data_IF_456289134111
#
_entry.id   IF_456289134111
#
_cell.length_a   1.000
_cell.length_b   1.000
_cell.length_c   1.000
_cell.angle_alpha   90.00
_cell.angle_beta   90.00
_cell.angle_gamma   90.00
#
_symmetry.space_group_name_H-M   'P 1'
#
loop_
_entity.id
_entity.type
_entity.pdbx_description
1 polymer ?
#
# COMPACT_ATOMS: atom_id res chain seq x y z
N UNK A 1 -41.22 31.04 -54.65
CA UNK A 1 -39.53 31.43 -54.25
C UNK A 1 -39.38 30.79 -52.95
N UNK A 2 -39.06 29.91 -52.88
CA UNK A 2 -38.04 29.32 -51.72
C UNK A 2 -37.03 30.39 -51.57
N UNK A 3 -37.27 31.22 -50.65
CA UNK A 3 -35.87 32.41 -50.33
C UNK A 3 -34.80 31.62 -50.44
N UNK A 4 -33.36 32.30 -51.52
CA UNK A 4 -32.28 31.72 -51.29
C UNK A 4 -31.72 31.83 -49.85
N UNK A 5 -31.99 32.45 -49.31
CA UNK A 5 -31.66 32.26 -47.06
C UNK A 5 -32.27 31.46 -46.12
N UNK A 6 -32.84 30.56 -46.65
CA UNK A 6 -33.31 29.24 -46.60
C UNK A 6 -32.37 27.81 -46.80
N UNK A 7 -32.08 27.81 -47.76
CA UNK A 7 -30.66 27.11 -48.55
C UNK A 7 -29.39 27.37 -47.89
N UNK A 8 -29.09 28.70 -47.46
CA UNK A 8 -27.94 29.11 -47.13
C UNK A 8 -27.98 28.56 -45.83
N UNK A 9 -29.20 28.67 -44.73
CA UNK A 9 -29.26 27.98 -43.39
C UNK A 9 -29.05 26.91 -43.12
N UNK A 10 -29.69 25.80 -44.42
CA UNK A 10 -29.41 24.05 -44.46
C UNK A 10 -28.32 24.17 -44.42
N UNK A 11 -27.43 24.43 -45.38
CA UNK A 11 -25.77 24.25 -45.71
C UNK A 11 -24.89 24.26 -44.88
N UNK A 12 -25.01 25.17 -44.00
CA UNK A 12 -24.56 25.56 -42.70
C UNK A 12 -24.34 24.60 -41.33
N UNK A 13 -25.81 24.71 -41.25
CA UNK A 13 -26.22 23.14 -40.09
C UNK A 13 -25.66 21.84 -40.98
N UNK A 14 -25.69 21.54 -42.12
CA UNK A 14 -25.03 20.28 -42.67
C UNK A 14 -23.29 20.72 -42.09
N UNK A 15 -22.75 21.95 -42.72
CA UNK A 15 -21.26 21.91 -42.25
C UNK A 15 -20.83 21.68 -40.71
N UNK A 16 -22.20 22.52 -40.01
CA UNK A 16 -21.55 22.40 -38.49
C UNK A 16 -21.59 21.04 -37.78
N UNK A 17 -23.09 19.89 -38.38
CA UNK A 17 -22.75 18.83 -37.67
C UNK A 17 -22.06 17.84 -37.99
N UNK A 18 -21.08 18.05 -39.55
CA UNK A 18 -20.66 17.09 -40.22
C UNK A 18 -19.05 17.66 -39.62
N UNK A 19 -19.05 19.06 -39.32
CA UNK A 19 -17.11 19.32 -38.62
C UNK A 19 -17.22 18.82 -36.91
N UNK A 20 -18.63 18.50 -36.40
CA UNK A 20 -18.84 18.67 -35.01
C UNK A 20 -18.39 16.46 -35.20
N UNK A 21 -18.85 15.97 -35.89
CA UNK A 21 -19.09 14.32 -35.72
C UNK A 21 -17.32 14.20 -36.13
N UNK A 22 -16.96 14.82 -37.60
CA UNK A 22 -15.23 14.78 -37.61
C UNK A 22 -14.35 15.00 -36.29
N UNK A 23 -14.48 15.98 -35.30
CA UNK A 23 -13.91 16.02 -34.14
C UNK A 23 -14.15 15.01 -33.37
N UNK A 24 -15.20 14.66 -32.68
CA UNK A 24 -15.84 13.43 -32.13
C UNK A 24 -15.18 12.27 -32.40
N UNK A 25 -14.65 11.81 -33.74
CA UNK A 25 -14.47 10.68 -34.17
C UNK A 25 -12.87 10.60 -33.63
N UNK A 26 -12.06 12.09 -34.23
CA UNK A 26 -10.89 12.35 -33.55
C UNK A 26 -10.63 12.22 -32.44
N UNK A 27 -11.39 12.73 -31.43
CA UNK A 27 -11.27 12.31 -29.98
C UNK A 27 -11.39 11.11 -29.61
N UNK A 28 -11.66 10.37 -30.39
CA UNK A 28 -12.13 8.68 -29.82
C UNK A 28 -11.14 8.02 -30.47
N UNK A 29 -10.68 8.31 -31.38
CA UNK A 29 -9.75 7.53 -32.06
C UNK A 29 -7.99 8.18 -31.44
N UNK A 30 -7.94 9.31 -30.91
CA UNK A 30 -6.64 9.84 -30.27
C UNK A 30 -7.02 8.94 -28.75
N UNK A 31 -8.12 8.69 -28.14
CA UNK A 31 -8.58 8.38 -27.10
C UNK A 31 -7.89 6.99 -26.89
N UNK A 32 -8.54 6.13 -28.40
CA UNK A 32 -7.82 4.70 -28.29
C UNK A 32 -6.44 4.57 -28.67
N UNK A 33 -5.29 5.20 -29.38
CA UNK A 33 -4.31 5.16 -29.41
C UNK A 33 -3.62 5.69 -27.89
N UNK A 34 -4.24 6.42 -27.01
CA UNK A 34 -3.65 6.68 -25.83
C UNK A 34 -3.68 5.13 -25.35
N UNK A 35 -4.69 4.95 -24.83
CA UNK A 35 -5.09 3.55 -24.57
C UNK A 35 -4.28 2.40 -24.42
N UNK A 36 -3.58 2.62 -25.80
CA UNK A 36 -3.08 1.44 -26.68
C UNK A 36 -1.57 1.64 -26.03
N UNK A 37 -1.24 2.62 -25.68
CA UNK A 37 -0.32 2.99 -25.43
C UNK A 37 -0.01 2.61 -23.94
N UNK A 38 -0.31 3.20 -23.34
CA UNK A 38 -0.49 3.14 -21.91
C UNK A 38 0.01 1.82 -21.20
N UNK A 39 -1.14 0.59 -22.29
CA UNK A 39 -1.17 -0.79 -21.65
C UNK A 39 0.31 -1.33 -22.25
N UNK A 40 0.80 -0.94 -23.31
CA UNK A 40 2.06 -1.46 -23.94
C UNK A 40 3.37 -1.06 -22.81
N UNK A 41 2.89 -0.19 -22.72
CA UNK A 41 3.80 0.90 -22.01
C UNK A 41 4.54 -0.10 -19.92
N UNK A 42 2.82 -0.19 -19.43
CA UNK A 42 2.55 -1.38 -18.76
C UNK A 42 2.65 -2.26 -18.45
N UNK A 43 2.85 -3.30 -19.93
CA UNK A 43 3.16 -4.44 -20.38
C UNK A 43 5.11 -4.71 -20.23
N UNK A 44 5.50 -3.91 -20.97
CA UNK A 44 7.01 -3.41 -21.05
C UNK A 44 7.83 -3.89 -19.54
N UNK A 45 6.69 -2.30 -18.82
CA UNK A 45 7.13 -2.36 -17.21
C UNK A 45 7.08 -3.89 -16.28
N UNK A 46 6.03 -4.67 -16.68
CA UNK A 46 5.99 -5.73 -15.91
C UNK A 46 6.94 -6.72 -16.44
N UNK A 47 7.27 -6.91 -17.97
CA UNK A 47 8.30 -7.55 -18.24
C UNK A 47 9.96 -7.14 -17.78
N UNK A 48 10.07 -5.85 -17.39
CA UNK A 48 11.00 -5.32 -17.11
C UNK A 48 11.55 -5.63 -15.47
N UNK A 49 10.37 -5.91 -14.92
CA UNK A 49 10.36 -6.18 -13.13
C UNK A 49 10.80 -8.03 -13.63
N UNK A 50 9.95 -9.24 -14.15
CA UNK A 50 10.21 -10.20 -14.17
C UNK A 50 11.57 -10.48 -14.55
N UNK A 51 12.21 -10.03 -15.70
CA UNK A 51 13.54 -10.22 -16.17
C UNK A 51 14.74 -9.46 -15.06
N UNK A 52 14.22 -8.57 -13.71
CA UNK A 52 15.19 -8.12 -12.89
C UNK A 52 15.01 -9.30 -11.31
N UNK A 53 14.22 -9.92 -11.46
CA UNK A 53 13.70 -11.06 -10.57
C UNK A 53 14.51 -12.22 -10.82
N UNK A 54 14.38 -12.93 -12.45
CA UNK A 54 14.97 -13.70 -12.89
C UNK A 54 16.89 -13.46 -12.75
N UNK A 55 17.09 -12.42 -12.45
CA UNK A 55 18.84 -12.13 -12.35
C UNK A 55 19.37 -12.54 -10.98
N UNK A 56 18.12 -12.13 -10.01
CA UNK A 56 18.29 -12.15 -8.68
C UNK A 56 18.25 -13.75 -8.10
N UNK A 57 17.58 -14.56 -9.21
CA UNK A 57 17.55 -15.85 -8.57
C UNK A 57 18.78 -16.55 -8.77
N UNK A 58 19.47 -16.09 -10.23
CA UNK A 58 20.48 -17.15 -10.24
C UNK A 58 22.01 -16.60 -9.24
N UNK A 59 21.85 -16.14 -8.56
CA UNK A 59 22.95 -15.43 -7.56
C UNK A 59 23.09 -16.34 -6.36
N UNK A 60 21.88 -16.60 -5.93
CA UNK A 60 21.52 -17.82 -4.62
C UNK A 60 22.46 -19.23 -4.28
N UNK A 61 22.99 -19.67 -5.66
CA UNK A 61 23.63 -21.37 -5.57
C UNK A 61 24.71 -21.27 -4.72
N UNK A 62 24.89 -20.29 -3.93
CA UNK A 62 26.35 -20.41 -3.23
C UNK A 62 26.81 -19.99 -1.94
N UNK A 63 25.36 -21.16 -1.16
CA UNK A 63 25.85 -20.90 0.00
C UNK A 63 24.81 -22.50 0.51
N UNK A 64 25.78 -23.54 0.06
CA UNK A 64 25.09 -24.88 1.17
C UNK A 64 26.89 -25.98 0.62
N UNK A 65 27.59 -25.89 1.93
CA UNK A 65 27.96 -26.67 3.23
C UNK A 65 28.69 -26.17 4.17
N UNK A 66 28.30 -26.06 5.53
CA UNK A 66 29.04 -27.09 6.66
C UNK A 66 27.62 -27.30 7.99
N UNK A 67 28.01 -28.83 7.75
CA UNK A 67 27.39 -29.16 8.77
C UNK A 67 26.84 -28.54 10.18
N UNK A 68 26.21 -28.40 10.80
CA UNK A 68 26.20 -29.22 12.23
C UNK A 68 24.97 -30.10 12.40
N UNK A 69 25.40 -31.34 13.33
CA UNK A 69 24.52 -31.88 13.84
C UNK A 69 23.99 -31.19 15.33
N UNK A 70 22.08 -31.53 15.20
CA UNK A 70 22.35 -31.81 16.53
C UNK A 70 20.95 -32.84 16.86
N UNK A 71 20.94 -33.28 18.03
CA UNK A 71 20.53 -34.74 18.09
C UNK A 71 19.06 -34.58 18.48
N UNK A 72 18.26 -35.23 17.43
CA UNK A 72 16.77 -35.99 17.97
C UNK A 72 16.58 -36.99 18.75
N UNK A 73 16.37 -37.09 19.76
CA UNK A 73 15.87 -38.27 20.95
C UNK A 73 14.46 -38.48 20.38
N UNK A 74 14.65 -39.46 20.21
CA UNK A 74 12.68 -40.48 19.97
C UNK A 74 11.66 -40.61 21.07
N UNK A 75 10.84 -39.50 21.16
CA UNK A 75 10.10 -40.37 21.85
C UNK A 75 9.19 -41.60 21.90
N UNK A 76 9.37 -42.52 23.09
CA UNK A 76 8.65 -43.68 23.31
C UNK A 76 7.46 -44.07 23.04
N UNK A 77 7.23 -45.30 22.00
CA UNK A 77 5.54 -45.50 22.04
C UNK A 77 5.34 -45.80 23.24
N UNK A 78 3.89 -45.85 23.29
CA UNK A 78 3.03 -46.71 24.47
C UNK A 78 1.59 -47.08 23.57
N UNK A 79 1.39 -48.53 24.10
CA UNK A 79 0.05 -49.36 24.00
C UNK A 79 0.25 -50.06 25.09
N UNK A 80 -0.64 -50.34 25.20
CA UNK A 80 -2.12 -50.13 26.33
C UNK A 80 -2.46 -50.64 27.17
N UNK A 81 -3.23 -49.68 28.08
CA UNK A 81 -3.74 -50.30 29.25
C UNK A 81 -5.25 -50.46 29.42
N UNK A 82 -5.89 -51.38 29.63
CA UNK A 82 -7.56 -51.36 29.49
C UNK A 82 -7.61 -51.61 31.20
N UNK A 83 -8.50 -50.90 31.74
CA UNK A 83 -9.25 -51.12 32.95
C UNK A 83 -10.34 -49.77 33.48
N UNK A 84 -11.30 -50.66 32.77
CA UNK A 84 -12.62 -50.21 33.32
C UNK A 84 -12.73 -49.89 34.55
N UNK A 85 -13.97 -48.76 34.53
CA UNK A 85 -15.37 -48.63 35.52
C UNK A 85 -15.71 -47.24 34.82
N UNK A 86 -17.14 -46.97 35.11
CA UNK A 86 -17.81 -45.92 34.95
C UNK A 86 -18.13 -44.83 33.75
N UNK A 87 -18.75 -44.35 33.20
CA UNK A 87 -19.47 -43.68 32.49
C UNK A 87 -20.12 -42.33 33.11
N UNK A 88 -19.13 -41.02 32.49
CA UNK A 88 -19.31 -39.81 33.76
C UNK A 88 -21.06 -39.40 32.69
N UNK A 89 -21.53 -39.11 33.51
CA UNK A 89 -23.08 -38.47 33.16
C UNK A 89 -22.98 -37.01 32.23
N UNK A 90 -23.66 -37.23 31.34
CA UNK A 90 -23.49 -35.93 29.85
C UNK A 90 -24.75 -35.13 30.20
N UNK A 91 -25.54 -35.09 31.38
CA UNK A 91 -25.91 -33.78 31.38
C UNK A 91 -25.39 -32.06 31.78
N UNK A 92 -24.21 -31.97 31.39
CA UNK A 92 -23.55 -31.10 31.21
C UNK A 92 -22.94 -30.66 30.44
N UNK A 93 -23.34 -31.44 28.68
CA UNK A 93 -22.97 -30.69 27.14
C UNK A 93 -23.66 -29.78 26.85
N UNK A 94 -23.47 -28.55 27.71
CA UNK A 94 -23.75 -26.92 27.06
C UNK A 94 -23.72 -26.82 25.58
N UNK A 95 -24.21 -27.37 24.79
CA UNK A 95 -23.80 -26.94 23.34
C UNK A 95 -24.38 -25.67 23.54
N UNK A 96 -23.30 -24.79 23.17
CA UNK A 96 -23.39 -23.14 23.10
C UNK A 96 -24.08 -22.58 21.69
N UNK A 97 -24.99 -22.81 22.14
CA UNK A 97 -26.63 -22.57 20.60
C UNK A 97 -26.07 -20.80 20.59
N UNK A 98 -25.58 -20.20 20.48
CA UNK A 98 -25.69 -18.71 20.11
C UNK A 98 -24.84 -18.24 18.88
N UNK A 99 -25.35 -17.92 18.07
CA UNK A 99 -24.93 -17.26 16.40
C UNK A 99 -23.50 -16.52 16.99
N UNK A 100 -22.36 -16.69 17.13
CA UNK A 100 -21.75 -15.73 17.50
C UNK A 100 -21.17 -15.10 15.90
N UNK A 101 -21.52 -13.72 15.70
CA UNK A 101 -21.24 -13.14 15.04
C UNK A 101 -19.74 -12.23 15.00
N UNK A 102 -19.31 -13.35 14.20
CA UNK A 102 -17.21 -12.65 14.14
C UNK A 102 -17.46 -11.35 14.08
N UNK A 103 -17.36 -10.50 15.23
CA UNK A 103 -17.12 -8.90 14.61
C UNK A 103 -15.82 -8.60 14.00
N UNK A 104 -15.58 -8.20 13.07
CA UNK A 104 -14.36 -8.08 12.09
C UNK A 104 -13.38 -6.43 13.12
N UNK A 105 -12.12 -7.27 13.06
CA UNK A 105 -11.42 -5.86 13.67
C UNK A 105 -11.19 -4.69 12.73
N UNK A 106 -11.10 -3.84 13.53
CA UNK A 106 -10.95 -2.71 12.79
C UNK A 106 -9.60 -1.81 13.09
N UNK A 107 -8.75 -1.59 12.21
CA UNK A 107 -7.31 -0.87 12.58
C UNK A 107 -7.08 0.50 11.95
N UNK A 108 -6.05 0.79 12.24
CA UNK A 108 -6.21 2.10 11.80
C UNK A 108 -4.25 2.66 10.89
N UNK A 109 -3.98 3.42 10.24
CA UNK A 109 -3.37 4.06 9.86
C UNK A 109 -3.53 5.64 10.23
N UNK A 110 -2.73 6.30 10.80
CA UNK A 110 -2.35 8.08 10.96
C UNK A 110 -1.19 8.22 9.55
N UNK A 111 -1.50 9.43 8.88
CA UNK A 111 -0.65 9.15 7.39
C UNK A 111 -0.17 10.59 7.71
N UNK A 112 0.91 10.75 6.95
CA UNK A 112 2.21 11.95 7.18
C UNK A 112 2.26 11.92 5.09
N UNK A 113 1.83 13.27 4.10
CA UNK A 113 2.46 13.33 3.33
C UNK A 113 2.87 14.44 3.09
N UNK A 114 4.57 14.15 3.02
CA UNK A 114 5.66 15.10 2.99
C UNK A 114 5.62 16.13 3.87
N UNK A 115 6.09 14.93 5.12
CA UNK A 115 6.29 15.44 6.70
C UNK A 115 5.37 16.22 6.93
N UNK A 116 3.75 16.12 6.45
CA UNK A 116 2.71 16.89 6.73
C UNK A 116 1.71 15.86 6.90
N UNK A 117 1.18 16.19 8.17
CA UNK A 117 -0.18 15.01 8.97
C UNK A 117 -1.40 15.43 7.37
N UNK A 118 -1.58 14.51 7.36
CA UNK A 118 -3.14 14.29 5.95
C UNK A 118 -3.91 13.41 6.94
N UNK A 119 -4.27 12.59 7.91
CA UNK A 119 -5.11 12.34 8.31
C UNK A 119 -5.32 10.67 8.94
N UNK A 120 -6.49 10.14 8.67
CA UNK A 120 -6.15 8.89 9.23
C UNK A 120 -7.09 7.81 8.76
N UNK A 121 -6.69 6.68 8.16
CA UNK A 121 -7.31 5.45 7.68
C UNK A 121 -7.63 4.64 8.23
N UNK A 122 -9.29 4.38 8.17
CA UNK A 122 -9.61 3.57 8.88
C UNK A 122 -9.80 1.97 8.13
N UNK A 123 -9.25 0.99 8.67
CA UNK A 123 -9.46 -0.43 7.68
C UNK A 123 -10.62 -1.56 8.80
N UNK A 124 -11.45 -1.90 7.89
CA UNK A 124 -12.22 -3.39 8.59
C UNK A 124 -11.47 -4.51 7.92
N UNK A 125 -11.44 -5.45 8.66
CA UNK A 125 -10.28 -6.60 8.12
C UNK A 125 -11.42 -7.32 8.62
N UNK A 126 -11.66 -8.58 7.35
CA UNK A 126 -12.57 -9.97 6.68
C UNK A 126 -11.80 -10.95 7.79
N UNK A 127 -11.84 -10.51 9.19
CA UNK A 127 -11.54 -12.40 10.00
C UNK A 127 -12.43 -12.87 10.25
N UNK A 128 -14.00 -13.06 9.18
CA UNK A 128 -14.61 -14.14 9.22
C UNK A 128 -14.29 -14.83 7.19
N UNK A 129 -13.49 -13.89 6.65
CA UNK A 129 -13.47 -14.52 4.99
C UNK A 129 -11.79 -15.42 5.22
N UNK A 130 -10.86 -14.35 5.76
CA UNK A 130 -9.85 -14.60 5.96
C UNK A 130 -8.69 -14.76 6.99
N UNK A 131 -9.57 -15.07 8.78
CA UNK A 131 -9.16 -14.83 9.73
C UNK A 131 -7.35 -15.11 9.73
N UNK A 132 -6.50 -15.71 8.88
CA UNK A 132 -4.85 -15.61 9.43
C UNK A 132 -4.07 -14.32 8.57
N UNK A 133 -4.84 -13.74 7.41
CA UNK A 133 -4.50 -12.78 7.07
C UNK A 133 -4.67 -11.07 7.31
N UNK A 134 -6.08 -11.42 7.93
CA UNK A 134 -6.62 -10.27 8.95
C UNK A 134 -5.85 -10.36 10.40
N UNK A 135 -4.91 -11.38 11.10
CA UNK A 135 -4.98 -11.65 12.07
C UNK A 135 -3.11 -10.70 12.21
N UNK A 136 -2.66 -11.09 11.26
CA UNK A 136 -1.50 -10.70 10.36
C UNK A 136 -1.09 -9.34 10.28
N UNK A 137 -1.92 -9.03 9.83
CA UNK A 137 -2.47 -7.56 9.34
C UNK A 137 -2.99 -6.26 10.85
N UNK A 138 -3.44 -6.91 11.42
CA UNK A 138 -3.78 -6.60 12.70
C UNK A 138 -3.03 -6.42 13.59
N UNK A 139 -1.88 -7.30 14.24
CA UNK A 139 -0.96 -7.54 15.13
C UNK A 139 0.22 -6.81 14.44
N UNK A 140 0.38 -6.25 12.83
CA UNK A 140 1.83 -5.83 12.88
C UNK A 140 1.01 -4.51 12.92
N UNK A 141 -0.19 -4.08 12.65
CA UNK A 141 -0.59 -2.27 13.32
C UNK A 141 -0.78 -2.36 14.40
N UNK A 142 -0.81 -3.13 15.52
CA UNK A 142 -0.69 -3.11 16.98
C UNK A 142 0.65 -3.08 17.47
N UNK A 143 1.45 -3.90 16.73
CA UNK A 143 3.12 -4.19 17.22
C UNK A 143 3.11 -5.15 17.82
N UNK A 144 2.04 -5.91 18.59
CA UNK A 144 1.93 -6.81 19.63
C UNK A 144 2.87 -8.37 20.11
N UNK A 145 3.67 -8.83 18.47
CA UNK A 145 4.52 -9.55 18.50
C UNK A 145 6.25 -9.37 18.74
N UNK A 146 6.29 -7.95 18.96
CA UNK A 146 7.45 -7.44 19.50
C UNK A 146 8.79 -7.12 18.50
N UNK A 147 9.44 -7.59 18.59
CA UNK A 147 10.51 -8.09 18.02
C UNK A 147 10.71 -9.32 17.12
N UNK A 148 11.09 -8.94 15.66
CA UNK A 148 11.05 -10.16 14.76
C UNK A 148 12.05 -10.86 14.72
N UNK A 149 12.36 -11.98 13.63
CA UNK A 149 13.72 -12.37 13.48
C UNK A 149 15.04 -11.57 12.88
N UNK A 150 14.24 -10.43 11.99
CA UNK A 150 15.08 -9.68 11.73
C UNK A 150 15.76 -8.56 12.60
N UNK A 151 15.43 -8.79 13.73
CA UNK A 151 15.32 -7.62 15.04
C UNK A 151 14.87 -6.59 14.80
N UNK A 152 13.80 -6.15 14.20
CA UNK A 152 13.08 -4.86 14.34
C UNK A 152 11.67 -5.42 14.41
N UNK A 153 10.71 -4.26 15.24
CA UNK A 153 9.68 -4.48 15.48
C UNK A 153 8.78 -4.62 14.70
N UNK A 154 8.28 -5.63 15.10
CA UNK A 154 6.90 -6.32 13.89
C UNK A 154 5.13 -5.15 13.92
N UNK A 155 5.94 -4.07 13.59
CA UNK A 155 5.04 -3.04 13.70
C UNK A 155 5.27 -2.55 12.29
N UNK A 156 3.61 -1.54 11.85
CA UNK A 156 4.09 -0.71 10.75
C UNK A 156 3.97 0.85 10.80
N UNK A 157 4.56 0.87 12.04
CA UNK A 157 4.66 2.28 13.08
C UNK A 157 5.75 2.64 11.88
N UNK A 158 6.28 3.84 11.44
CA UNK A 158 7.06 4.43 10.54
C UNK A 158 7.23 3.60 9.36
N UNK A 159 6.22 2.80 8.86
CA UNK A 159 6.36 2.31 7.23
C UNK A 159 6.55 3.30 6.68
N UNK A 160 6.89 3.10 5.16
CA UNK A 160 6.63 4.09 3.94
C UNK A 160 5.64 3.38 2.63
N UNK A 161 4.55 3.91 2.35
CA UNK A 161 4.11 3.89 0.81
C UNK A 161 5.58 3.97 -0.24
N UNK A 162 6.13 2.82 -0.27
CA UNK A 162 7.14 2.83 -1.39
C UNK A 162 7.11 2.51 -2.24
N UNK A 163 6.01 2.03 -3.12
CA UNK A 163 5.47 2.25 -4.41
C UNK A 163 3.89 2.51 -4.34
N UNK A 164 3.47 3.65 -5.00
CA UNK A 164 2.27 4.31 -5.24
C UNK A 164 1.97 4.83 -6.89
N UNK A 165 1.06 4.09 -7.02
CA UNK A 165 0.87 3.97 -8.97
C UNK A 165 -0.48 4.75 -9.14
N UNK A 166 -0.45 5.77 -9.47
CA UNK A 166 -1.82 6.58 -9.56
C UNK A 166 -2.53 5.83 -10.67
N UNK A 167 -4.03 5.78 -10.30
CA UNK A 167 -5.22 5.01 -10.95
C UNK A 167 -4.82 3.59 -10.51
N UNK A 168 -3.95 3.12 -9.88
CA UNK A 168 -3.80 1.65 -9.35
C UNK A 168 -4.00 1.39 -8.14
N UNK A 169 -2.58 1.52 -7.10
CA UNK A 169 -3.01 1.34 -5.88
C UNK A 169 -1.60 2.16 -5.05
N UNK A 170 -1.57 1.80 -3.90
CA UNK A 170 -0.40 2.35 -3.21
C UNK A 170 -0.14 0.92 -1.95
N UNK A 171 1.66 0.56 -2.85
CA UNK A 171 1.71 -0.25 -1.81
C UNK A 171 3.21 -0.24 -0.51
N UNK A 172 2.78 -0.74 0.61
CA UNK A 172 3.25 -0.79 1.78
C UNK A 172 3.66 -1.98 2.26
N UNK A 173 4.31 -1.51 3.53
CA UNK A 173 4.01 -2.52 4.76
C UNK A 173 6.12 -3.47 5.29
N UNK A 174 7.17 -2.68 4.40
CA UNK A 174 8.46 -3.12 4.36
C UNK A 174 8.92 -1.88 5.67
N UNK A 175 9.26 -2.89 6.68
CA UNK A 175 9.63 -1.72 7.91
C UNK A 175 10.85 -2.33 7.67
N UNK A 176 11.67 -3.45 7.48
CA UNK A 176 13.30 -3.81 7.52
C UNK A 176 13.76 -2.87 6.48
N UNK A 177 13.72 -2.64 5.08
CA UNK A 177 14.31 -1.95 4.24
C UNK A 177 13.89 -1.11 3.21
N UNK A 178 12.35 -0.87 3.56
CA UNK A 178 11.85 0.18 3.05
C UNK A 178 12.09 0.57 1.88
N UNK A 179 11.42 -0.37 0.89
CA UNK A 179 12.10 -0.57 -0.27
C UNK A 179 11.43 -1.72 -1.16
N UNK A 180 10.52 -2.88 -0.20
CA UNK A 180 9.64 -3.72 -0.91
C UNK A 180 10.70 -4.99 -1.50
N UNK A 181 11.88 -4.81 -0.31
CA UNK A 181 12.70 -6.04 -0.55
C UNK A 181 12.88 -6.85 0.82
N UNK A 182 12.10 -6.14 1.77
CA UNK A 182 12.72 -6.31 3.09
C UNK A 182 11.32 -7.12 3.72
N UNK A 183 10.90 -7.03 5.26
CA UNK A 183 9.99 -7.85 6.60
C UNK A 183 9.64 -8.73 6.86
N UNK A 184 8.41 -9.21 7.44
CA UNK A 184 8.59 -10.85 7.56
C UNK A 184 7.00 -10.35 8.19
N UNK A 185 6.28 -11.80 8.36
CA UNK A 185 4.89 -12.14 9.08
C UNK A 185 4.57 -12.19 10.31
N UNK A 186 3.67 -12.00 11.08
CA UNK A 186 4.26 -13.44 12.50
C UNK A 186 4.15 -14.15 12.43
N UNK A 187 4.51 -14.90 10.98
CA UNK A 187 4.76 -16.21 10.73
C UNK A 187 5.54 -17.11 10.70
N UNK A 188 6.13 -15.95 10.07
CA UNK A 188 7.52 -15.88 9.56
C UNK A 188 7.94 -15.03 8.18
N UNK A 189 8.99 -15.22 7.60
CA UNK A 189 9.02 -14.81 6.29
C UNK A 189 7.91 -15.06 5.71
N UNK A 190 7.40 -15.92 4.81
CA UNK A 190 6.30 -16.40 3.86
C UNK A 190 5.03 -17.57 4.75
N UNK A 191 3.87 -16.86 4.31
CA UNK A 191 2.51 -17.47 4.72
C UNK A 191 1.71 -18.24 3.46
N UNK A 192 1.19 -18.95 3.22
CA UNK A 192 0.67 -19.02 1.93
C UNK A 192 -0.75 -18.53 1.88
N UNK A 193 -1.37 -18.71 0.62
CA UNK A 193 -2.74 -18.12 0.34
C UNK A 193 -3.99 -18.51 1.08
N UNK A 194 -4.51 -17.66 1.96
CA UNK A 194 -5.72 -18.28 2.55
C UNK A 194 -6.71 -18.61 1.46
N UNK A 195 -7.21 -17.57 0.83
CA UNK A 195 -8.44 -18.11 -0.38
C UNK A 195 -8.44 -16.40 -1.24
N UNK A 196 -9.37 -16.50 -2.46
CA UNK A 196 -9.72 -15.44 -3.21
C UNK A 196 -11.10 -15.55 -3.39
N UNK A 197 -11.87 -14.87 -2.40
CA UNK A 197 -13.58 -15.18 -2.55
C UNK A 197 -13.93 -13.59 -3.09
N UNK A 198 -13.12 -12.95 -2.34
CA UNK A 198 -12.91 -11.30 -2.51
C UNK A 198 -12.47 -10.74 -3.53
N UNK A 199 -13.08 -9.99 -3.94
CA UNK A 199 -13.22 -9.05 -5.23
C UNK A 199 -12.05 -7.83 -4.95
N UNK A 200 -11.15 -7.42 -6.26
CA UNK A 200 -10.01 -6.11 -5.82
C UNK A 200 -11.03 -4.79 -6.85
N UNK A 201 -11.54 -4.21 -5.56
CA UNK A 201 -12.26 -2.91 -6.08
C UNK A 201 -11.53 -1.93 -4.84
N UNK A 202 -12.08 -1.00 -5.62
CA UNK A 202 -11.68 0.70 -5.05
C UNK A 202 -11.10 0.35 -3.99
N UNK A 203 -9.99 1.08 -3.06
CA UNK A 203 -10.00 0.89 -1.61
C UNK A 203 -10.42 -0.17 -0.89
N UNK A 204 -9.97 -1.82 -1.48
CA UNK A 204 -9.94 -2.99 -1.07
C UNK A 204 -8.41 -3.03 -0.33
N UNK A 205 -8.31 -3.43 0.64
CA UNK A 205 -6.71 -3.90 1.33
C UNK A 205 -6.66 -5.43 1.01
N UNK A 206 -5.26 -5.90 0.25
CA UNK A 206 -4.85 -6.95 -0.22
C UNK A 206 -3.27 -7.26 -0.53
N UNK A 207 -3.12 -8.25 -0.24
CA UNK A 207 -1.47 -8.87 0.16
C UNK A 207 -0.93 -8.50 -1.28
N UNK A 208 0.64 -8.00 -0.46
CA UNK A 208 1.45 -8.34 -1.98
C UNK A 208 2.52 -9.44 -1.75
N UNK A 209 2.39 -10.08 -2.91
CA UNK A 209 3.03 -11.61 -2.72
C UNK A 209 4.12 -11.46 -4.34
N UNK A 210 4.93 -12.34 -4.46
CA UNK A 210 6.03 -12.97 -5.03
C UNK A 210 5.65 -14.03 -6.05
N UNK A 211 4.03 -14.03 -6.00
CA UNK A 211 3.81 -15.32 -6.45
C UNK A 211 2.97 -16.16 -5.77
N UNK A 212 2.33 -17.30 -5.75
CA UNK A 212 1.45 -18.22 -5.02
C UNK A 212 1.94 -18.34 -3.73
N UNK A 213 1.62 -18.57 -2.58
CA UNK A 213 2.06 -19.02 -1.17
C UNK A 213 3.10 -17.80 -0.71
N UNK A 214 3.52 -16.83 -1.12
CA UNK A 214 4.49 -16.10 -0.68
C UNK A 214 3.96 -14.91 -0.06
N UNK A 215 2.75 -14.47 0.59
CA UNK A 215 2.42 -13.45 1.33
C UNK A 215 3.37 -13.54 2.82
N UNK A 216 3.43 -12.40 2.77
CA UNK A 216 4.25 -11.59 4.10
C UNK A 216 3.85 -10.59 5.06
N UNK A 217 4.41 -9.10 4.71
CA UNK A 217 4.05 -8.49 5.08
C UNK A 217 3.74 -7.02 4.85
N UNK A 218 3.72 -6.90 2.96
CA UNK A 218 3.41 -6.37 2.11
C UNK A 218 2.39 -5.92 1.45
N UNK A 219 1.69 -5.32 2.19
CA UNK A 219 0.02 -4.92 1.56
C UNK A 219 0.23 -4.10 0.12
N UNK A 220 -1.10 -3.53 -0.11
CA UNK A 220 -1.56 -2.55 -0.96
C UNK A 220 -3.27 -2.19 -0.57
N UNK A 221 -3.05 -0.89 -1.28
CA UNK A 221 -4.34 -0.15 -0.66
C UNK A 221 -5.00 -0.04 -2.31
N UNK A 222 -6.04 -0.05 -2.45
CA UNK A 222 -6.48 -0.33 -4.28
C UNK A 222 -6.86 1.16 -4.45
N UNK A 223 -6.83 2.31 -5.21
CA UNK A 223 -7.12 3.00 -5.58
C UNK A 223 -8.37 2.83 -6.44
N UNK A 224 -8.03 2.04 -7.55
CA UNK A 224 -8.87 1.43 -8.60
C UNK A 224 -9.18 -0.44 -8.58
N UNK A 225 -10.61 -0.21 -9.33
CA UNK A 225 -10.89 -1.98 -9.29
C UNK A 225 -9.69 -2.48 -10.64
N UNK A 226 -9.47 -3.69 -10.34
CA UNK A 226 -7.75 -4.27 -10.45
C UNK A 226 -8.60 -5.85 -10.71
N UNK A 227 -9.64 -5.95 -11.65
CA UNK A 227 -9.59 -8.11 -11.79
C UNK A 227 -8.41 -8.78 -12.05
N UNK A 228 -7.79 -8.39 -12.69
CA UNK A 228 -6.32 -8.95 -12.86
C UNK A 228 -5.89 -9.70 -11.90
N UNK A 229 -5.79 -8.86 -10.55
CA UNK A 229 -5.57 -8.79 -9.64
C UNK A 229 -6.05 -10.41 -8.57
N UNK A 230 -7.37 -10.66 -9.04
CA UNK A 230 -8.37 -11.67 -8.69
C UNK A 230 -7.68 -13.10 -8.56
N UNK A 231 -7.63 -14.03 -7.52
CA UNK A 231 -7.03 -15.51 -7.79
C UNK A 231 -5.20 -15.12 -7.58
N UNK A 232 -4.71 -14.28 -7.82
CA UNK A 232 -3.25 -14.19 -7.61
C UNK A 232 -3.37 -13.32 -5.99
N UNK A 233 -3.78 -12.15 -5.38
CA UNK A 233 -3.80 -11.58 -4.20
C UNK A 233 -5.08 -11.83 -3.22
N UNK A 234 -4.61 -11.81 -2.13
CA UNK A 234 -5.93 -12.16 -0.88
C UNK A 234 -6.28 -10.77 -0.70
N UNK A 235 -7.20 -10.58 -1.23
CA UNK A 235 -8.02 -9.33 -0.43
C UNK A 235 -8.36 -9.58 0.78
N UNK A 236 -8.25 -8.97 1.70
CA UNK A 236 -8.44 -9.39 3.27
C UNK A 236 -8.98 -7.90 3.95
N UNK A 237 -9.59 -6.88 3.55
CA UNK A 237 -10.33 -5.71 4.11
C UNK A 237 -10.38 -5.18 3.65
N UNK A 238 -11.10 -3.89 3.92
CA UNK A 238 -11.49 -2.51 2.66
C UNK A 238 -11.34 -1.21 3.87
N UNK A 239 -11.13 0.04 2.90
CA UNK A 239 -11.05 1.17 3.97
C UNK A 239 -12.25 1.15 3.94
N UNK A 240 -13.01 1.83 5.63
CA UNK A 240 -14.38 2.30 5.84
C UNK A 240 -14.10 3.92 6.75
N UNK A 241 -13.30 4.63 6.54
CA UNK A 241 -13.22 5.73 6.55
C UNK A 241 -11.39 6.37 6.46
N UNK A 242 -11.65 7.50 6.17
CA UNK A 242 -10.22 8.53 5.28
C UNK A 242 -10.44 8.21 4.36
N UNK A 243 -11.22 7.89 3.16
CA UNK A 243 -11.00 8.04 1.72
C UNK A 243 -10.42 8.76 0.80
N UNK A 244 -10.70 10.33 1.20
CA UNK A 244 -9.70 11.84 1.03
C UNK A 244 -8.55 11.64 1.26
N UNK A 245 -7.79 10.71 2.09
CA UNK A 245 -6.39 10.55 2.70
C UNK A 245 -5.74 9.49 1.87
N UNK A 246 -6.49 8.48 1.12
CA UNK A 246 -6.51 7.56 0.58
C UNK A 246 -5.76 8.28 -0.93
N UNK A 247 -7.23 9.01 -1.59
CA UNK A 247 -7.04 9.69 -3.04
C UNK A 247 -5.83 10.85 -2.87
N UNK A 248 -5.70 11.43 -1.60
CA UNK A 248 -4.34 12.51 -1.39
C UNK A 248 -3.15 11.18 -1.38
N UNK A 249 -3.13 10.38 -1.48
CA UNK A 249 -1.87 9.63 -1.19
C UNK A 249 -1.53 9.29 -2.71
N UNK A 250 -2.36 8.98 -3.49
CA UNK A 250 -2.95 8.58 -5.45
C UNK A 250 -2.18 9.88 -5.56
N UNK A 251 -2.56 10.85 -5.16
CA UNK A 251 -2.26 12.28 -6.24
C UNK A 251 -0.21 12.63 -5.72
N UNK A 252 -0.04 12.56 -4.55
CA UNK A 252 1.40 12.67 -4.27
C UNK A 252 2.31 12.30 -5.35
N UNK A 253 2.18 11.18 -5.83
CA UNK A 253 2.83 10.55 -7.00
C UNK A 253 2.72 11.23 -8.79
N UNK A 254 1.40 12.14 -8.78
CA UNK A 254 0.84 12.40 -10.24
C UNK A 254 1.55 12.79 -11.26
N UNK A 255 1.51 12.81 -12.63
CA UNK A 255 2.49 13.20 -13.74
C UNK A 255 2.49 14.63 -13.37
N UNK A 256 3.90 15.22 -13.03
CA UNK A 256 4.09 17.02 -13.57
C UNK A 256 3.33 17.38 -11.83
N UNK A 257 3.28 16.63 -10.66
CA UNK A 257 3.58 17.09 -9.45
C UNK A 257 4.81 16.56 -8.60
N UNK A 258 5.29 17.55 -7.68
CA UNK A 258 6.32 16.95 -6.95
C UNK A 258 5.82 15.82 -5.86
N UNK A 259 6.89 14.62 -5.87
CA UNK A 259 6.98 13.74 -5.21
C UNK A 259 6.87 13.75 -4.03
N UNK A 260 5.83 13.30 -3.36
CA UNK A 260 5.72 13.41 -1.94
C UNK A 260 5.95 12.17 -1.07
N UNK A 261 6.59 11.80 -0.27
CA UNK A 261 6.80 10.84 0.32
C UNK A 261 5.57 10.32 1.66
N UNK A 262 4.75 9.43 1.61
CA UNK A 262 4.21 9.08 2.43
C UNK A 262 4.43 8.23 2.91
N UNK A 263 3.67 8.05 4.24
CA UNK A 263 4.10 7.55 5.79
C UNK A 263 3.22 7.26 6.56
N UNK A 264 2.68 5.60 7.71
CA UNK A 264 2.78 5.64 8.54
C UNK A 264 3.33 5.98 9.58
N UNK A 265 2.89 7.17 10.34
CA UNK A 265 3.05 7.98 11.69
C UNK A 265 3.12 7.15 12.75
N UNK A 266 1.09 6.39 12.55
CA UNK A 266 1.06 5.41 14.12
C UNK A 266 -0.01 4.73 13.47
N UNK A 267 -0.09 3.80 13.85
CA UNK A 267 -0.97 2.48 13.53
C UNK A 267 -1.31 2.03 14.77
N UNK A 268 -2.48 0.93 14.79
CA UNK A 268 -2.92 0.42 16.10
C UNK A 268 -4.65 -0.13 15.48
N UNK A 269 -4.91 -1.02 16.40
CA UNK A 269 -6.19 -1.52 16.59
C UNK A 269 -7.58 -0.54 16.72
N UNK A 270 -9.03 -0.39 16.66
CA UNK A 270 -9.50 0.05 16.91
C UNK A 270 -9.75 1.93 15.84
N UNK A 271 -10.55 2.63 16.16
CA UNK A 271 -10.65 3.67 15.26
C UNK A 271 -10.08 4.74 15.79
N UNK A 272 -9.04 4.72 17.04
CA UNK A 272 -8.01 5.27 17.52
C UNK A 272 -9.31 6.77 18.26
N UNK A 273 -8.26 7.85 18.68
CA UNK A 273 -8.97 9.09 19.29
C UNK A 273 -9.13 9.99 18.37
N UNK A 274 -11.00 11.00 18.09
CA UNK A 274 -11.20 11.64 17.06
C UNK A 274 -10.66 12.71 17.37
N UNK A 275 -9.37 13.05 16.94
CA UNK A 275 -8.90 14.25 16.06
C UNK A 275 -9.09 14.83 14.87
N UNK A 276 -10.31 16.16 15.15
CA UNK A 276 -10.88 16.71 13.97
C UNK A 276 -9.38 17.11 13.34
N UNK A 277 -10.07 16.74 12.26
CA UNK A 277 -8.74 16.82 11.00
C UNK A 277 -8.96 18.23 10.02
N UNK A 278 -8.19 19.17 9.98
CA UNK A 278 -8.30 19.71 9.13
C UNK A 278 -7.20 19.60 7.83
N UNK A 279 -7.33 19.51 6.53
CA UNK A 279 -6.93 19.15 5.45
C UNK A 279 -6.20 20.21 4.87
N UNK A 280 -4.59 20.22 5.13
CA UNK A 280 -3.80 21.88 4.87
C UNK A 280 -3.44 21.57 3.53
N UNK A 281 -3.50 22.37 2.58
CA UNK A 281 -3.13 22.29 1.40
C UNK A 281 -1.87 21.90 0.95
N UNK A 282 -1.73 20.98 0.21
CA UNK A 282 -0.39 20.61 -0.12
C UNK A 282 0.76 21.53 -0.93
N UNK A 283 1.18 22.62 -0.01
CA UNK A 283 2.10 23.77 -0.51
C UNK A 283 2.88 23.20 -0.97
N UNK A 284 3.40 23.92 -2.02
CA UNK A 284 4.26 23.51 -2.86
C UNK A 284 5.45 23.51 -1.93
N UNK A 285 6.67 23.19 -2.22
CA UNK A 285 8.09 23.05 -1.43
C UNK A 285 8.33 24.45 -1.65
N UNK A 286 8.34 25.36 -0.15
CA UNK A 286 9.38 26.60 -0.49
C UNK A 286 11.07 26.10 -0.84
N UNK A 287 10.94 26.23 -1.68
CA UNK A 287 12.28 26.71 -2.28
C UNK A 287 13.06 28.25 -1.66
N UNK A 288 12.41 28.56 -0.98
CA UNK A 288 12.72 30.31 -0.25
C UNK A 288 13.33 30.02 1.03
N UNK A 289 13.22 29.26 1.73
CA UNK A 289 14.03 28.68 3.22
C UNK A 289 15.64 28.82 2.71
N UNK A 290 16.25 28.18 2.16
CA UNK A 290 18.02 27.84 1.75
C UNK A 290 18.69 29.21 1.32
N UNK A 291 17.94 29.71 0.60
CA UNK A 291 18.41 31.24 -0.30
C UNK A 291 18.34 32.70 0.94
N UNK A 292 17.65 32.42 2.10
CA UNK A 292 17.87 33.48 2.87
C UNK A 292 18.86 33.08 4.09
N UNK A 293 19.17 31.90 4.51
CA UNK A 293 20.35 31.10 5.63
C UNK A 293 21.67 31.32 4.61
N UNK A 294 21.39 31.50 3.17
CA UNK A 294 22.88 31.43 2.43
C UNK A 294 22.98 33.32 2.37
N UNK A 295 22.19 33.56 1.88
CA UNK A 295 22.66 35.02 1.89
C UNK A 295 22.98 35.90 3.84
N UNK A 296 22.40 35.56 4.38
CA UNK A 296 21.83 36.10 5.54
C UNK A 296 24.11 35.71 6.48
N UNK A 297 24.29 34.18 5.97
CA UNK A 297 25.80 33.64 6.32
C UNK A 297 26.57 34.65 5.36
N UNK A 298 26.47 34.60 4.20
CA UNK A 298 27.33 35.35 3.27
C UNK A 298 28.02 36.93 3.72
N UNK A 299 26.82 37.77 4.64
CA UNK A 299 26.40 38.44 4.58
C UNK A 299 27.02 38.76 6.39
N UNK A 300 26.95 38.06 7.12
CA UNK A 300 28.11 37.81 8.25
C UNK A 300 29.29 37.96 8.24
N UNK A 301 30.33 36.78 7.14
CA UNK A 301 31.18 36.52 6.71
C UNK A 301 32.16 37.81 6.44
N UNK A 302 31.29 38.83 5.54
CA UNK A 302 31.85 40.32 4.71
C UNK A 302 31.89 41.40 5.62
N UNK A 303 31.05 40.66 7.00
CA UNK A 303 31.34 41.94 7.90
C UNK A 303 32.54 41.80 9.02
N UNK A 304 32.97 40.12 9.27
CA UNK A 304 34.14 40.00 9.91
C UNK A 304 35.44 40.17 9.06
N UNK A 305 35.31 40.49 7.73
CA UNK A 305 36.79 40.65 7.09
C UNK A 305 37.30 42.17 7.15
N UNK A 306 36.55 43.30 7.38
CA UNK A 306 36.38 44.30 6.88
C UNK A 306 36.94 45.67 8.55
N UNK A 307 37.19 45.14 9.34
CA UNK A 307 37.19 45.28 10.44
C UNK A 307 39.10 45.01 11.29
N UNK A 308 40.01 44.82 10.76
CA UNK A 308 42.10 45.94 10.94
C UNK A 308 42.64 46.35 10.18
N UNK A 309 42.14 47.90 9.86
CA UNK A 309 42.70 48.93 9.73
C UNK A 309 42.71 50.18 10.34
N UNK A 310 43.56 50.23 11.46
CA UNK A 310 43.92 51.46 11.70
C UNK A 310 44.95 51.41 13.06
N UNK A 311 46.30 51.15 13.17
CA UNK A 311 47.31 52.44 13.89
C UNK A 311 48.46 52.24 13.86
N UNK A 312 48.50 52.85 12.80
CA UNK A 312 50.30 53.41 13.00
C UNK A 312 50.25 55.30 12.18
N UNK A 313 50.62 55.83 13.21
CA UNK A 313 51.30 57.09 13.28
C UNK A 313 51.08 57.81 14.66
#
# INVERSE_FOLDING_TARGET
RISFSVFFSLSMIFYAIGGITVLILISILYRAKNANQQLLLNKMLLEKQHHQQKSCCQHDSGCQKQKQQSVYEPEPKAEPVIESLAAPDVSSIMFPSENHKITRSVVFFDINIGGQRRGKIVFELFDDICPRTAKNFRCLCTGEKGIGKSGKPLSYKGVKFHRIIPGFMAQGGDFTQGNGRGGESIYGFRFADENFKEKHVSYSLSMANAGPNTNGFQFFIMFNKAEWLDGKHCVFGRVIKGFEVVDAMERSQQQGQTKYEVEIVNCGEGEGGDEVFVPLPLSPPSQAQGEKEEKAMRVSERKAEGGNTNNHQ
#
